data_IF_617151850420
#
_entry.id   IF_617151850420
#
_cell.length_a   1.000
_cell.length_b   1.000
_cell.length_c   1.000
_cell.angle_alpha   90.00
_cell.angle_beta   90.00
_cell.angle_gamma   90.00
#
_symmetry.space_group_name_H-M   'P 1'
#
loop_
_entity.id
_entity.type
_entity.pdbx_description
1 polymer ?
#
# COMPACT_ATOMS: atom_id res chain seq x y z
N UNK A 1 -24.54 -5.25 -36.69
CA UNK A 1 -25.21 -5.23 -35.66
C UNK A 1 -24.44 -5.86 -34.44
N UNK A 2 -24.79 -5.63 -33.08
CA UNK A 2 -24.31 -5.72 -31.75
C UNK A 2 -25.57 -6.21 -30.56
N UNK A 3 -25.23 -7.26 -30.15
CA UNK A 3 -26.27 -7.85 -29.30
C UNK A 3 -27.61 -8.09 -29.42
N UNK A 4 -27.84 -8.29 -31.32
CA UNK A 4 -29.35 -8.20 -31.85
C UNK A 4 -29.85 -6.85 -32.31
N UNK A 5 -29.08 -5.83 -31.89
CA UNK A 5 -29.05 -4.42 -32.15
C UNK A 5 -28.67 -3.91 -33.57
N UNK A 6 -29.72 -3.16 -34.60
CA UNK A 6 -28.95 -2.26 -35.28
C UNK A 6 -28.88 -0.75 -35.21
N UNK A 7 -27.70 -0.48 -35.48
CA UNK A 7 -27.14 0.90 -35.15
C UNK A 7 -27.01 1.53 -36.56
N UNK A 8 -27.64 3.02 -36.35
CA UNK A 8 -26.86 3.67 -37.45
C UNK A 8 -25.68 4.02 -37.90
N UNK A 9 -25.67 4.31 -38.46
CA UNK A 9 -23.96 4.57 -38.89
C UNK A 9 -23.51 6.21 -38.17
N UNK A 10 -22.54 6.26 -37.43
CA UNK A 10 -22.35 7.49 -36.44
C UNK A 10 -22.92 7.02 -35.18
N UNK A 11 -23.62 6.14 -34.65
CA UNK A 11 -24.52 6.52 -33.42
C UNK A 11 -23.31 5.95 -32.49
N UNK A 12 -23.02 5.84 -31.30
CA UNK A 12 -22.76 5.52 -30.16
C UNK A 12 -23.25 4.19 -29.79
N UNK A 13 -22.77 3.37 -28.91
CA UNK A 13 -23.57 1.71 -28.99
C UNK A 13 -22.86 1.60 -27.63
N UNK A 14 -23.86 1.41 -26.59
CA UNK A 14 -23.42 0.85 -25.39
C UNK A 14 -22.81 -0.25 -25.49
N UNK A 15 -22.13 0.03 -24.36
CA UNK A 15 -20.77 -1.23 -23.95
C UNK A 15 -21.00 -1.45 -22.47
N UNK A 16 -20.57 -2.19 -22.16
CA UNK A 16 -20.75 -2.50 -20.50
C UNK A 16 -18.86 -3.21 -20.06
N UNK A 17 -18.03 -3.13 -20.98
CA UNK A 17 -16.35 -2.94 -20.92
C UNK A 17 -16.17 -1.96 -20.28
N UNK A 18 -15.48 -1.61 -19.05
CA UNK A 18 -15.10 -0.94 -18.10
C UNK A 18 -13.75 -0.43 -19.14
N UNK A 19 -13.17 -1.10 -19.56
CA UNK A 19 -11.92 -0.93 -20.55
C UNK A 19 -12.06 0.24 -22.05
N UNK A 20 -13.07 0.01 -22.75
CA UNK A 20 -13.21 1.03 -24.02
C UNK A 20 -14.01 1.87 -23.04
N UNK A 21 -13.54 3.20 -23.85
CA UNK A 21 -13.80 4.33 -23.63
C UNK A 21 -14.87 4.69 -24.99
N UNK A 22 -16.23 3.82 -24.89
CA UNK A 22 -16.96 3.86 -26.11
C UNK A 22 -16.81 3.04 -27.21
N UNK A 23 -17.93 2.83 -27.84
CA UNK A 23 -17.97 2.51 -29.26
C UNK A 23 -19.25 3.18 -29.94
N UNK A 24 -18.79 2.95 -31.31
CA UNK A 24 -19.92 3.39 -32.55
C UNK A 24 -19.72 2.95 -33.89
N UNK A 25 -21.28 2.49 -34.28
CA UNK A 25 -20.93 2.49 -35.41
C UNK A 25 -20.39 3.13 -36.68
N UNK A 26 -19.52 2.22 -37.53
CA UNK A 26 -18.74 3.01 -38.75
C UNK A 26 -19.57 2.86 -39.65
N UNK A 27 -19.36 3.90 -40.76
CA UNK A 27 -19.55 3.65 -42.10
C UNK A 27 -19.46 2.54 -43.19
N UNK A 28 -18.39 1.80 -42.08
CA UNK A 28 -18.35 0.10 -43.20
C UNK A 28 -19.45 -1.23 -42.23
N UNK A 29 -19.97 -0.07 -41.56
CA UNK A 29 -21.42 -1.49 -40.97
C UNK A 29 -20.60 -1.96 -39.43
N UNK A 30 -19.19 -1.99 -39.27
CA UNK A 30 -18.64 -2.22 -38.54
C UNK A 30 -19.09 -1.60 -37.08
N UNK A 31 -18.66 -2.26 -35.59
CA UNK A 31 -18.52 -1.81 -34.74
C UNK A 31 -16.94 -1.39 -33.87
N UNK A 32 -16.93 -0.05 -34.00
CA UNK A 32 -15.49 0.13 -33.61
C UNK A 32 -15.46 0.68 -32.22
N UNK A 33 -14.66 -0.12 -31.50
CA UNK A 33 -14.21 0.43 -30.49
C UNK A 33 -13.27 1.20 -30.13
N UNK A 34 -12.82 2.47 -28.89
CA UNK A 34 -12.04 2.71 -28.31
C UNK A 34 -11.65 2.43 -27.44
N UNK A 35 -10.15 1.69 -27.32
CA UNK A 35 -9.43 1.27 -26.14
C UNK A 35 -9.36 2.68 -24.91
N UNK A 36 -10.21 2.46 -24.02
CA UNK A 36 -9.12 3.27 -22.69
C UNK A 36 -8.19 3.38 -22.39
N UNK A 37 -7.98 1.81 -21.86
CA UNK A 37 -6.80 1.17 -21.48
C UNK A 37 -6.64 0.00 -21.49
N UNK A 38 -5.34 -0.61 -22.11
CA UNK A 38 -4.95 -2.32 -22.37
C UNK A 38 -4.35 -3.04 -21.05
N UNK A 39 -4.64 -3.52 -20.67
CA UNK A 39 -3.89 -4.65 -20.29
C UNK A 39 -2.37 -4.31 -19.67
N UNK A 40 -1.74 -3.96 -20.64
CA UNK A 40 -0.46 -3.52 -21.06
C UNK A 40 -0.16 -1.90 -20.30
N UNK A 41 -1.30 -1.10 -20.26
CA UNK A 41 -1.32 0.39 -19.78
C UNK A 41 -2.07 0.25 -18.36
N UNK A 42 -2.64 -0.94 -17.67
CA UNK A 42 -2.85 -1.29 -16.63
C UNK A 42 -1.63 -2.05 -15.88
N UNK A 43 -0.39 -2.61 -16.50
CA UNK A 43 1.00 -3.41 -15.47
C UNK A 43 1.46 -2.02 -15.12
N UNK A 44 1.75 -0.74 -16.34
CA UNK A 44 2.44 0.28 -15.61
C UNK A 44 2.11 1.44 -14.94
N UNK A 45 0.60 0.91 -14.30
CA UNK A 45 0.04 1.94 -13.12
C UNK A 45 0.10 1.30 -11.32
N UNK A 46 0.35 -0.49 -11.82
CA UNK A 46 0.93 -0.59 -10.48
C UNK A 46 1.66 -0.07 -9.57
N UNK A 47 1.64 1.04 -8.95
CA UNK A 47 2.71 1.43 -8.17
C UNK A 47 2.80 0.06 -6.86
N UNK A 48 4.21 0.01 -6.59
CA UNK A 48 4.76 -1.31 -5.99
C UNK A 48 3.65 -1.17 -4.93
N UNK A 49 2.95 -2.17 -4.67
CA UNK A 49 2.18 -2.04 -2.89
C UNK A 49 3.15 -1.94 -1.78
N UNK A 50 2.93 -1.48 -1.01
CA UNK A 50 3.16 -1.03 0.60
C UNK A 50 3.63 -2.60 1.14
N UNK A 51 3.35 -3.50 0.76
CA UNK A 51 3.37 -5.02 0.98
C UNK A 51 3.97 -6.24 0.22
N UNK A 52 4.60 -7.21 0.58
CA UNK A 52 4.96 -8.01 0.29
C UNK A 52 4.35 -9.59 -0.30
N UNK A 53 3.00 -9.39 0.08
CA UNK A 53 1.98 -10.26 -0.11
C UNK A 53 0.79 -9.62 -0.53
N UNK A 54 1.32 -8.73 -1.32
CA UNK A 54 -0.28 -7.65 -2.41
C UNK A 54 -0.62 -9.20 -3.14
N UNK A 55 -2.08 -8.77 -2.91
CA UNK A 55 -2.91 -9.77 -4.21
C UNK A 55 -3.60 -8.79 -4.95
N UNK A 56 -3.86 -9.41 -6.38
CA UNK A 56 -4.47 -8.89 -7.33
C UNK A 56 -5.90 -9.14 -7.18
N UNK A 57 -6.92 -7.83 -7.26
CA UNK A 57 -7.82 -7.63 -6.93
C UNK A 57 -8.72 -7.37 -8.56
N UNK A 58 -9.70 -8.16 -9.18
CA UNK A 58 -10.02 -7.91 -10.27
C UNK A 58 -11.64 -7.68 -9.99
N UNK A 59 -11.96 -6.09 -9.92
CA UNK A 59 -13.23 -5.85 -9.97
C UNK A 59 -13.69 -5.49 -11.63
N UNK A 60 -15.15 -5.99 -11.70
CA UNK A 60 -15.84 -6.61 -12.80
C UNK A 60 -16.41 -4.95 -13.26
N UNK A 61 -16.17 -3.81 -12.41
CA UNK A 61 -16.53 -2.50 -12.81
C UNK A 61 -15.24 -1.82 -13.14
N UNK A 62 -14.13 -2.24 -12.97
CA UNK A 62 -12.62 -1.52 -13.62
C UNK A 62 -11.89 -2.19 -14.46
N UNK A 63 -11.49 -1.02 -15.16
CA UNK A 63 -10.39 -1.79 -16.57
C UNK A 63 -9.50 -2.21 -16.00
N UNK A 64 -8.92 -1.84 -14.86
CA UNK A 64 -7.64 -2.44 -14.38
C UNK A 64 -8.00 -2.65 -13.12
N UNK A 65 -6.80 -3.94 -12.63
CA UNK A 65 -6.81 -4.51 -11.80
C UNK A 65 -6.21 -3.55 -10.46
N UNK A 66 -6.99 -4.10 -9.26
CA UNK A 66 -5.52 -3.00 -8.55
C UNK A 66 -5.28 -4.27 -7.17
N UNK A 67 -4.06 -3.54 -6.74
CA UNK A 67 -3.22 -4.21 -5.96
C UNK A 67 -3.77 -4.04 -4.67
N UNK A 68 -4.19 -5.14 -3.86
CA UNK A 68 -4.06 -4.58 -2.54
C UNK A 68 -3.56 -5.78 -1.22
N UNK A 69 -3.37 -4.81 -0.15
CA UNK A 69 -2.54 -5.61 0.95
C UNK A 69 -3.24 -6.38 1.82
N UNK A 70 -3.82 -7.33 2.11
CA UNK A 70 -4.82 -7.84 2.53
C UNK A 70 -4.36 -8.03 4.39
N UNK A 71 -3.06 -7.81 4.80
CA UNK A 71 -2.71 -7.53 5.97
C UNK A 71 -2.15 -6.81 6.24
N UNK A 72 -2.46 -5.46 5.11
CA UNK A 72 -1.67 -4.26 5.29
C UNK A 72 -0.37 -4.14 5.21
N UNK A 73 0.52 -3.27 5.13
CA UNK A 73 1.89 -2.93 5.03
C UNK A 73 2.96 -3.68 5.46
N UNK A 74 3.74 -4.42 5.05
CA UNK A 74 4.63 -5.28 5.29
C UNK A 74 6.20 -5.57 4.61
N UNK A 75 7.06 -5.92 5.78
CA UNK A 75 7.74 -6.42 4.83
C UNK A 75 8.29 -8.12 5.00
N UNK A 76 9.41 -8.11 4.10
CA UNK A 76 9.66 -9.60 4.26
C UNK A 76 10.91 -10.20 4.84
N UNK A 77 11.48 -10.71 5.86
CA UNK A 77 12.57 -10.79 6.23
C UNK A 77 13.36 -11.80 5.24
N UNK A 78 14.41 -11.53 4.95
CA UNK A 78 15.92 -12.13 4.49
C UNK A 78 16.85 -12.31 5.57
N UNK A 79 17.01 -13.82 6.11
CA UNK A 79 16.57 -14.56 4.35
C UNK A 79 15.55 -16.11 5.06
N UNK A 80 14.93 -15.29 5.90
CA UNK A 80 13.88 -16.44 7.02
C UNK A 80 12.59 -16.35 6.03
N UNK A 81 12.43 -15.49 5.62
CA UNK A 81 11.40 -15.51 4.49
C UNK A 81 9.74 -14.87 5.27
N UNK A 82 9.94 -14.82 6.72
CA UNK A 82 9.18 -14.56 7.34
C UNK A 82 8.44 -12.86 6.97
N UNK A 83 7.24 -12.73 6.88
CA UNK A 83 5.99 -11.51 6.99
C UNK A 83 6.07 -11.05 8.49
N UNK A 84 6.83 -9.23 8.12
CA UNK A 84 6.35 -8.82 9.63
C UNK A 84 5.58 -7.45 9.20
N UNK A 85 4.85 -6.88 10.09
CA UNK A 85 4.08 -5.64 9.64
C UNK A 85 4.64 -4.59 10.19
N UNK A 86 4.83 -3.88 9.08
CA UNK A 86 5.21 -2.09 9.57
C UNK A 86 5.14 -1.52 10.80
N UNK A 87 6.22 -1.12 11.58
CA UNK A 87 6.20 -0.40 12.17
C UNK A 87 6.46 -1.70 13.66
N UNK A 88 6.47 -2.77 13.52
CA UNK A 88 6.50 -3.61 14.80
C UNK A 88 8.29 -4.19 14.96
N UNK A 89 8.55 -4.07 15.97
CA UNK A 89 9.64 -5.14 15.81
C UNK A 89 9.46 -6.03 16.10
N UNK A 90 10.29 -7.69 15.72
CA UNK A 90 9.77 -9.21 15.85
C UNK A 90 11.25 -9.50 15.99
N UNK A 91 10.82 -10.71 17.35
CA UNK A 91 12.67 -11.49 16.70
C UNK A 91 12.15 -12.92 15.88
N UNK A 92 13.39 -12.72 15.42
CA UNK A 92 13.77 -13.71 14.00
C UNK A 92 15.01 -14.32 13.69
N UNK A 93 15.16 -15.75 14.17
CA UNK A 93 16.45 -16.50 14.34
C UNK A 93 17.20 -15.74 15.64
N UNK A 94 16.82 -15.32 16.91
CA UNK A 94 17.78 -14.37 17.53
C UNK A 94 17.99 -13.51 17.15
N UNK A 95 17.26 -12.88 16.24
CA UNK A 95 17.79 -11.06 15.66
C UNK A 95 16.64 -10.76 15.80
N UNK A 96 16.82 -9.04 16.32
CA UNK A 96 15.46 -8.04 16.04
C UNK A 96 15.78 -7.61 14.55
N UNK A 97 14.00 -7.62 14.26
CA UNK A 97 13.74 -6.78 13.18
C UNK A 97 13.13 -6.01 12.95
N UNK A 98 12.79 -4.72 12.35
CA UNK A 98 11.85 -3.53 12.46
C UNK A 98 11.84 -3.45 11.15
N UNK A 99 10.41 -3.24 10.15
CA UNK A 99 9.79 -2.90 9.31
C UNK A 99 9.61 -1.45 9.35
N UNK A 100 10.30 -0.56 8.41
CA UNK A 100 10.16 0.70 8.91
C UNK A 100 9.46 0.77 7.59
N UNK A 101 8.44 1.83 7.90
CA UNK A 101 7.49 2.44 6.84
C UNK A 101 8.17 2.46 5.05
N UNK A 102 9.41 2.82 5.35
CA UNK A 102 9.84 3.10 3.80
C UNK A 102 10.37 2.05 3.07
N UNK A 103 10.40 0.82 4.27
CA UNK A 103 10.90 -0.34 3.47
C UNK A 103 9.66 -1.18 3.57
N UNK A 104 8.57 -0.85 3.57
CA UNK A 104 7.10 -1.40 3.82
C UNK A 104 7.24 -2.05 2.19
N UNK A 105 7.07 -3.07 1.22
CA UNK A 105 7.05 -3.88 0.09
C UNK A 105 8.34 -4.25 -0.14
N UNK A 106 9.22 -3.90 0.75
CA UNK A 106 10.33 -4.74 0.26
C UNK A 106 11.07 -6.21 1.07
N UNK A 107 11.90 -6.36 0.81
CA UNK A 107 12.76 -7.32 1.92
C UNK A 107 13.44 -6.37 2.55
N UNK A 108 13.47 -7.09 3.70
CA UNK A 108 14.47 -6.56 5.09
C UNK A 108 15.46 -7.22 5.41
N UNK A 109 16.30 -6.94 6.06
CA UNK A 109 17.63 -7.71 6.75
C UNK A 109 17.78 -7.31 8.29
N UNK A 110 18.09 -8.18 9.00
CA UNK A 110 17.78 -8.11 9.99
C UNK A 110 19.35 -7.49 10.57
N UNK A 111 19.73 -6.33 11.71
CA UNK A 111 21.41 -6.29 11.87
C UNK A 111 21.58 -7.46 12.90
N UNK A 112 22.92 -7.47 12.51
CA UNK A 112 23.04 -9.05 13.07
C UNK A 112 24.27 -8.46 14.75
N UNK A 113 23.67 -7.22 15.31
CA UNK A 113 23.94 -6.77 16.56
C UNK A 113 22.32 -6.57 17.32
N UNK A 114 23.10 -6.69 18.90
CA UNK A 114 21.97 -6.36 19.77
C UNK A 114 21.41 -4.96 19.53
N UNK A 115 20.34 -4.71 20.08
CA UNK A 115 19.73 -3.08 19.88
C UNK A 115 20.85 -2.10 20.11
N UNK A 116 21.23 -1.00 19.81
CA UNK A 116 21.56 -0.06 20.54
C UNK A 116 20.72 0.16 21.65
N UNK A 117 20.69 -0.24 23.01
CA UNK A 117 19.72 0.77 23.72
C UNK A 117 20.00 2.34 23.81
N UNK A 118 19.30 2.76 23.34
CA UNK A 118 19.44 4.51 23.45
C UNK A 118 18.80 4.77 25.24
N UNK A 119 19.46 4.34 25.62
CA UNK A 119 19.13 4.76 27.13
C UNK A 119 18.69 6.20 27.10
N UNK A 120 17.37 6.55 27.08
CA UNK A 120 17.63 8.02 27.23
C UNK A 120 17.60 8.27 28.84
N UNK A 121 18.74 8.75 28.95
CA UNK A 121 18.46 9.40 30.35
C UNK A 121 18.27 10.34 31.06
N UNK A 122 16.64 9.96 31.51
CA UNK A 122 16.44 11.11 31.98
C UNK A 122 16.28 11.54 33.40
N UNK A 123 17.60 12.66 33.20
CA UNK A 123 18.17 13.23 34.70
C UNK A 123 17.20 13.91 34.98
N UNK A 124 16.98 12.79 36.37
CA UNK A 124 15.88 13.63 37.18
C UNK A 124 16.67 14.73 38.12
N UNK A 125 16.79 15.73 38.37
CA UNK A 125 17.51 16.77 38.94
C UNK A 125 16.52 16.53 40.18
N UNK A 126 17.74 16.21 41.61
CA UNK A 126 16.71 16.32 42.58
C UNK A 126 16.58 17.68 42.85
N UNK A 127 15.14 17.90 43.41
CA UNK A 127 14.93 19.49 44.13
C UNK A 127 15.42 18.88 45.41
N UNK A 128 16.12 19.94 46.15
CA UNK A 128 16.35 20.05 47.55
C UNK A 128 15.22 20.40 48.26
N UNK A 129 14.65 19.79 48.92
CA UNK A 129 13.47 20.30 49.46
C UNK A 129 13.98 22.03 50.60
N UNK A 130 12.90 22.63 50.56
CA UNK A 130 13.07 24.26 50.70
C UNK A 130 12.95 24.31 52.21
N UNK A 131 13.72 24.42 52.98
CA UNK A 131 14.04 24.26 54.29
C UNK A 131 12.31 25.26 55.11
N UNK A 132 11.98 24.89 56.08
CA UNK A 132 10.97 25.38 56.66
C UNK A 132 11.10 26.93 57.39
N UNK A 133 10.47 28.16 56.95
CA UNK A 133 10.74 29.30 57.60
C UNK A 133 9.66 29.52 58.49
N UNK A 134 10.04 28.90 60.44
CA UNK A 134 9.06 29.75 61.27
C UNK A 134 9.02 31.09 61.20
N UNK A 135 7.83 31.81 61.39
CA UNK A 135 7.58 32.85 61.60
C UNK A 135 7.17 32.95 62.71
N UNK A 136 8.00 33.85 63.64
CA UNK A 136 7.52 34.24 65.25
C UNK A 136 6.92 35.69 64.89
N UNK A 137 5.26 35.40 65.45
CA UNK A 137 4.86 37.07 65.68
C UNK A 137 5.25 37.82 66.87
N UNK A 138 5.04 39.04 66.77
CA UNK A 138 5.00 39.96 67.92
C UNK A 138 3.92 40.18 68.45
#
# INVERSE_FOLDING_TARGET
MQDGVAYPVGALVPNNDPCKDGCYCHSSGDILCMWAKSHRSCASFLTHPPCVDAVQVHDPTQCCPVMTCPNGPNCRVHPSGQIIPVGVQVEVDGRQCYCSPESAGFQVMCPTSPPTTTTTTTTTTPMTPARPTTSTTT
#
